data_IF_842465258889
#
_entry.id   IF_842465258889
#
_cell.length_a   1.000
_cell.length_b   1.000
_cell.length_c   1.000
_cell.angle_alpha   90.00
_cell.angle_beta   90.00
_cell.angle_gamma   90.00
#
_symmetry.space_group_name_H-M   'P 1'
#
loop_
_entity.id
_entity.type
_entity.pdbx_description
1 polymer ?
#
# COMPACT_ATOMS: atom_id res chain seq x y z
N UNK A 1 1.02 -7.69 -32.60
CA UNK A 1 1.44 -6.80 -31.93
C UNK A 1 -0.25 -6.08 -31.11
N UNK A 2 -0.30 -7.42 -30.52
CA UNK A 2 -1.76 -7.33 -29.64
C UNK A 2 -1.27 -7.04 -28.32
N UNK A 3 -2.65 -5.71 -28.40
CA UNK A 3 -2.37 -4.92 -27.46
C UNK A 3 -3.65 -5.64 -26.36
N UNK A 4 -2.94 -6.26 -25.44
CA UNK A 4 -3.86 -6.66 -24.19
C UNK A 4 -4.55 -5.39 -23.66
N UNK A 5 -5.04 -5.16 -23.62
CA UNK A 5 -6.14 -4.07 -22.75
C UNK A 5 -6.06 -4.45 -21.71
N UNK A 6 -5.19 -4.58 -20.54
CA UNK A 6 -5.58 -4.72 -19.30
C UNK A 6 -7.04 -4.34 -18.98
N UNK A 7 -7.90 -4.88 -18.26
CA UNK A 7 -9.20 -4.15 -17.89
C UNK A 7 -8.96 -2.83 -17.06
N UNK A 8 -9.45 -1.92 -17.20
CA UNK A 8 -8.90 -0.16 -16.37
C UNK A 8 -9.34 -1.20 -15.06
N UNK A 9 -8.45 -0.54 -13.96
CA UNK A 9 -8.78 -0.56 -12.57
C UNK A 9 -10.10 0.14 -11.96
N UNK A 10 -10.93 -0.60 -11.63
CA UNK A 10 -12.25 -0.20 -11.04
C UNK A 10 -13.35 -0.92 -12.35
N UNK A 11 -12.81 -1.54 -12.97
CA UNK A 11 -14.29 -2.33 -13.84
C UNK A 11 -15.06 -3.12 -12.82
N UNK A 12 -14.65 -3.67 -11.87
CA UNK A 12 -14.69 -5.20 -10.92
C UNK A 12 -15.39 -4.39 -9.68
N UNK A 13 -15.15 -2.96 -9.61
CA UNK A 13 -15.30 -2.36 -7.92
C UNK A 13 -17.16 -2.39 -7.91
N UNK A 14 -17.20 -2.26 -6.68
CA UNK A 14 -19.10 -2.04 -6.17
C UNK A 14 -18.34 -2.02 -4.83
N UNK A 15 -19.54 -0.30 -4.78
CA UNK A 15 -19.46 0.38 -3.58
C UNK A 15 -20.16 -0.80 -2.02
N UNK A 16 -19.43 0.03 -0.92
CA UNK A 16 -19.98 -0.73 0.15
C UNK A 16 -21.06 -1.01 0.66
N UNK A 17 -22.00 -2.41 0.80
CA UNK A 17 -22.50 -2.94 1.13
C UNK A 17 -23.11 -2.22 2.90
N UNK A 18 -24.46 -1.64 2.95
CA UNK A 18 -24.66 -1.48 4.64
C UNK A 18 -24.11 -2.72 5.53
N UNK A 19 -24.26 -3.55 5.46
CA UNK A 19 -23.13 -4.76 6.50
C UNK A 19 -22.01 -4.17 6.63
N UNK A 20 -21.54 -4.22 5.20
CA UNK A 20 -19.86 -4.30 5.84
C UNK A 20 -19.73 -2.40 6.84
N UNK A 21 -20.67 -1.04 6.19
CA UNK A 21 -20.66 -0.03 6.61
C UNK A 21 -20.46 -0.34 8.42
N UNK A 22 -21.69 -0.77 8.87
CA UNK A 22 -22.07 -1.53 9.85
C UNK A 22 -21.13 -2.17 10.63
N UNK A 23 -20.50 -2.87 9.85
CA UNK A 23 -19.21 -3.51 10.70
C UNK A 23 -18.25 -2.92 11.12
N UNK A 24 -17.69 -1.98 9.92
CA UNK A 24 -16.97 -0.70 9.90
C UNK A 24 -16.95 -0.07 11.06
N UNK A 25 -18.27 0.63 11.17
CA UNK A 25 -18.59 1.61 12.18
C UNK A 25 -18.76 0.59 13.97
N UNK A 26 -18.94 -0.58 14.05
CA UNK A 26 -18.85 -1.27 14.73
C UNK A 26 -17.60 -1.55 15.51
N UNK A 27 -16.69 -1.91 14.64
CA UNK A 27 -15.24 -1.97 14.58
C UNK A 27 -14.46 -0.28 14.91
N UNK A 28 -15.20 0.72 15.32
CA UNK A 28 -15.00 1.83 15.53
C UNK A 28 -13.96 2.66 14.37
N UNK A 29 -14.39 2.14 13.30
CA UNK A 29 -13.83 3.23 12.29
C UNK A 29 -14.88 4.55 11.95
N UNK A 30 -14.09 5.73 11.30
CA UNK A 30 -15.15 6.47 11.70
C UNK A 30 -15.63 7.22 10.18
N UNK A 31 -16.12 7.15 10.12
CA UNK A 31 -16.93 7.13 8.35
C UNK A 31 -16.45 8.02 7.52
N UNK A 32 -15.62 9.25 7.92
CA UNK A 32 -15.32 10.22 6.71
C UNK A 32 -14.07 9.44 6.22
N UNK A 33 -13.16 8.32 7.12
CA UNK A 33 -12.13 7.35 6.71
C UNK A 33 -12.42 6.66 5.82
N UNK A 34 -14.11 6.22 5.07
CA UNK A 34 -14.46 5.48 4.24
C UNK A 34 -14.48 6.46 2.85
N UNK A 35 -14.84 7.49 2.93
CA UNK A 35 -14.73 8.35 1.88
C UNK A 35 -13.73 9.09 1.30
N UNK A 36 -12.86 9.29 2.51
CA UNK A 36 -11.86 10.08 2.25
C UNK A 36 -10.39 9.45 2.62
N UNK A 37 -9.68 9.82 1.65
CA UNK A 37 -7.98 9.38 2.06
C UNK A 37 -7.49 10.47 2.78
N UNK A 38 -6.15 10.96 3.78
CA UNK A 38 -6.22 11.68 4.71
C UNK A 38 -6.16 13.26 3.80
N UNK A 39 -5.57 14.03 2.84
CA UNK A 39 -5.60 14.98 2.07
C UNK A 39 -6.73 15.14 1.25
N UNK A 40 -8.11 14.22 2.11
CA UNK A 40 -9.48 14.53 1.83
C UNK A 40 -9.86 14.67 0.48
N UNK A 41 -9.04 14.00 -0.61
CA UNK A 41 -9.68 13.27 -1.52
C UNK A 41 -10.60 12.81 -1.19
N UNK A 42 -11.71 12.43 -2.54
CA UNK A 42 -12.42 11.41 -2.14
C UNK A 42 -11.82 9.76 -3.18
N UNK A 43 -11.47 8.86 -2.05
CA UNK A 43 -11.37 7.56 -2.46
C UNK A 43 -11.74 6.49 -0.98
N UNK A 44 -13.34 6.39 -1.96
CA UNK A 44 -14.25 5.78 -1.71
C UNK A 44 -13.52 4.05 -1.51
N UNK A 45 -13.55 3.68 -0.14
CA UNK A 45 -13.48 2.23 0.33
C UNK A 45 -14.36 1.32 -1.09
N UNK A 46 -13.84 0.60 -2.14
CA UNK A 46 -14.93 -0.40 -2.56
C UNK A 46 -14.56 -1.82 -2.14
N UNK A 47 -15.78 -2.68 -2.87
CA UNK A 47 -15.63 -4.25 -2.87
C UNK A 47 -14.88 -4.73 -3.92
N UNK A 48 -14.09 -5.26 -4.13
CA UNK A 48 -13.56 -6.67 -4.99
C UNK A 48 -14.26 -8.19 -4.88
N UNK A 49 -13.97 -8.84 -5.58
CA UNK A 49 -14.41 -10.18 -5.47
C UNK A 49 -13.40 -10.85 -6.11
N UNK A 50 -12.91 -12.02 -5.38
CA UNK A 50 -11.72 -12.45 -6.18
C UNK A 50 -10.79 -13.62 -4.65
N UNK A 51 -9.44 -13.58 -5.18
CA UNK A 51 -8.26 -14.44 -4.34
C UNK A 51 -7.06 -14.20 -4.39
N UNK A 52 -6.24 -13.62 -3.57
CA UNK A 52 -4.79 -13.74 -4.21
C UNK A 52 -3.73 -14.89 -4.44
N UNK A 53 -3.38 -14.45 -6.04
CA UNK A 53 -2.70 -15.13 -6.48
C UNK A 53 -1.24 -15.19 -6.10
N UNK A 54 -0.40 -16.64 -6.63
CA UNK A 54 0.72 -16.83 -5.70
C UNK A 54 2.03 -15.70 -5.87
N UNK A 55 1.71 -14.48 -6.51
CA UNK A 55 2.68 -13.82 -7.11
C UNK A 55 1.69 -12.33 -5.60
N UNK A 56 0.83 -12.56 -5.04
CA UNK A 56 0.42 -11.17 -3.91
C UNK A 56 -0.58 -10.30 -4.87
N UNK A 57 -0.64 -10.78 -6.70
CA UNK A 57 -2.04 -9.90 -7.16
C UNK A 57 -2.97 -10.20 -6.84
N UNK A 58 -4.22 -9.62 -6.87
CA UNK A 58 -5.15 -10.03 -6.82
C UNK A 58 -6.64 -10.24 -8.58
N UNK A 59 -6.80 -11.53 -8.23
CA UNK A 59 -7.39 -12.51 -9.62
C UNK A 59 -9.00 -11.88 -8.99
N UNK A 60 -9.62 -11.31 -9.83
CA UNK A 60 -10.96 -11.08 -9.58
C UNK A 60 -11.69 -12.22 -10.29
N UNK A 61 -12.94 -12.50 -9.16
CA UNK A 61 -13.52 -13.55 -9.42
C UNK A 61 -14.76 -13.59 -8.73
N UNK A 62 -16.30 -13.57 -9.39
CA UNK A 62 -17.67 -13.31 -9.24
C UNK A 62 -17.87 -14.39 -8.37
N UNK A 63 -17.22 -15.63 -7.89
CA UNK A 63 -17.56 -16.68 -7.05
C UNK A 63 -16.90 -16.24 -5.75
N UNK A 64 -15.63 -15.57 -5.92
CA UNK A 64 -14.16 -15.28 -4.76
C UNK A 64 -15.07 -14.12 -3.55
N UNK A 65 -14.18 -14.35 -2.58
CA UNK A 65 -14.55 -14.08 -1.53
C UNK A 65 -14.50 -12.16 -1.33
N UNK A 66 -14.91 -11.16 -0.37
CA UNK A 66 -14.92 -10.30 -0.71
C UNK A 66 -14.05 -8.99 0.03
N UNK A 67 -13.41 -8.02 -0.53
CA UNK A 67 -12.23 -7.60 0.05
C UNK A 67 -12.81 -6.13 0.00
N UNK A 68 -11.72 -5.64 0.57
CA UNK A 68 -12.05 -4.12 0.59
C UNK A 68 -10.88 -3.52 -0.54
N UNK A 69 -11.47 -2.83 -1.40
CA UNK A 69 -10.55 -2.16 -1.99
C UNK A 69 -10.06 -0.54 -2.27
N UNK A 70 -8.74 -0.63 -1.94
CA UNK A 70 -8.14 1.08 -1.98
C UNK A 70 -7.50 1.33 -3.08
N UNK A 71 -8.06 2.91 -3.40
CA UNK A 71 -7.18 3.31 -4.63
C UNK A 71 -5.75 3.61 -3.76
N UNK A 72 -4.60 3.56 -4.36
CA UNK A 72 -3.70 4.07 -4.22
C UNK A 72 -2.90 5.15 -5.20
N UNK A 73 -2.59 6.04 -4.57
CA UNK A 73 -1.79 6.75 -4.95
C UNK A 73 -0.61 7.11 -4.85
N UNK A 74 0.64 8.00 -5.63
CA UNK A 74 2.17 8.47 -5.28
C UNK A 74 1.54 9.87 -4.97
N UNK A 75 3.27 10.33 -4.63
CA UNK A 75 2.91 11.86 -4.34
C UNK A 75 2.51 12.99 -4.82
N UNK A 76 1.87 12.72 -6.04
CA UNK A 76 1.36 13.49 -6.72
C UNK A 76 -0.13 13.47 -7.14
N UNK A 77 -0.75 12.59 -6.41
CA UNK A 77 -1.71 11.89 -6.53
C UNK A 77 -2.63 11.32 -7.58
N UNK A 78 -1.60 11.02 -8.16
CA UNK A 78 -1.90 9.76 -9.49
C UNK A 78 -2.42 8.27 -8.94
N UNK A 79 -3.03 8.11 -8.93
CA UNK A 79 -3.55 6.70 -8.84
C UNK A 79 -2.81 5.75 -9.13
N UNK A 80 -2.01 4.84 -8.52
CA UNK A 80 -0.92 4.06 -9.44
C UNK A 80 -1.48 2.25 -9.28
N UNK A 81 -2.22 2.11 -7.98
CA UNK A 81 -2.64 0.90 -7.78
C UNK A 81 -3.53 0.47 -7.35
N UNK A 82 -4.24 -0.36 -6.98
CA UNK A 82 -5.21 -0.73 -5.53
C UNK A 82 -4.96 -1.89 -4.90
N UNK A 83 -4.93 -1.50 -3.75
CA UNK A 83 -4.13 -2.35 -2.25
C UNK A 83 -5.96 -3.10 -2.10
N UNK A 84 -5.99 -4.74 -1.67
CA UNK A 84 -7.17 -4.93 -1.62
C UNK A 84 -6.40 -5.95 0.04
N UNK A 85 -7.41 -5.85 0.92
CA UNK A 85 -7.14 -6.60 2.37
C UNK A 85 -8.43 -7.24 2.18
N UNK A 86 -7.99 -8.62 2.66
CA UNK A 86 -9.30 -9.63 3.64
C UNK A 86 -9.42 -9.19 4.62
N UNK A 87 -10.77 -8.92 5.59
CA UNK A 87 -11.02 -8.81 6.78
C UNK A 87 -11.20 -9.37 7.95
N UNK A 88 -11.16 -11.17 7.20
CA UNK A 88 -11.57 -12.12 8.30
C UNK A 88 -9.73 -12.80 8.35
N UNK A 89 -8.79 -12.78 7.23
CA UNK A 89 -7.75 -13.31 7.28
C UNK A 89 -6.58 -12.29 7.29
N UNK A 90 -6.57 -11.20 7.32
CA UNK A 90 -5.97 -10.22 7.68
C UNK A 90 -5.19 -9.86 6.19
N UNK A 91 -5.04 -11.01 4.67
CA UNK A 91 -4.48 -11.21 3.49
C UNK A 91 -4.78 -9.72 3.13
N UNK A 92 -3.34 -9.82 2.53
CA UNK A 92 -3.06 -8.22 1.77
C UNK A 92 -2.93 -8.34 0.04
N UNK A 93 -3.39 -8.08 -1.10
CA UNK A 93 -3.05 -8.21 -2.22
C UNK A 93 -2.91 -7.18 -2.91
N UNK A 94 -2.36 -6.69 -4.03
CA UNK A 94 -2.81 -5.33 -4.97
C UNK A 94 -3.16 -6.04 -6.53
N UNK A 95 -3.46 -5.02 -7.42
CA UNK A 95 -4.02 -5.24 -8.62
C UNK A 95 -2.84 -5.25 -9.46
N UNK A 96 -1.83 -4.63 -9.89
CA UNK A 96 -0.17 -4.45 -10.50
C UNK A 96 0.63 -5.00 -9.64
N UNK A 97 0.83 -4.59 -8.26
CA UNK A 97 2.02 -5.11 -7.48
C UNK A 97 3.40 -3.75 -7.36
N UNK A 98 1.98 -2.81 -8.04
CA UNK A 98 2.91 -1.12 -7.92
C UNK A 98 3.44 -0.38 -6.60
N UNK A 99 2.31 -0.34 -5.34
CA UNK A 99 2.35 -0.10 -4.96
C UNK A 99 3.70 -0.78 -3.40
N UNK A 100 4.13 -0.28 -3.03
CA UNK A 100 4.39 -1.42 -1.22
C UNK A 100 3.70 -1.26 -0.38
N UNK A 101 2.76 0.03 -0.30
CA UNK A 101 1.98 0.04 1.12
C UNK A 101 0.37 0.65 0.75
N UNK A 102 -0.32 0.30 0.95
CA UNK A 102 -1.69 1.54 1.41
C UNK A 102 -1.54 2.40 2.27
N UNK A 103 -1.74 3.67 1.80
CA UNK A 103 -1.89 4.90 1.97
C UNK A 103 0.03 5.09 1.70
N UNK A 104 0.55 5.02 0.84
CA UNK A 104 1.92 5.09 0.76
C UNK A 104 1.96 6.54 0.26
N UNK A 105 1.22 7.11 0.01
CA UNK A 105 1.23 8.90 -0.99
C UNK A 105 1.73 9.92 0.46
N UNK A 106 1.51 9.36 1.62
CA UNK A 106 1.73 9.97 3.02
C UNK A 106 3.51 10.45 2.84
N UNK A 107 4.27 9.35 2.82
CA UNK A 107 5.48 9.04 2.27
C UNK A 107 6.35 10.32 2.23
N UNK A 108 5.63 10.68 1.02
CA UNK A 108 6.16 11.79 0.46
C UNK A 108 6.09 13.13 0.91
N UNK A 109 4.97 13.57 1.62
CA UNK A 109 4.35 14.56 2.32
C UNK A 109 5.53 15.02 3.59
N UNK A 110 5.79 16.46 3.09
CA UNK A 110 6.45 16.92 4.28
C UNK A 110 5.61 17.35 5.59
N UNK A 111 4.03 17.25 5.57
CA UNK A 111 3.49 17.63 6.62
C UNK A 111 3.49 16.75 7.84
N UNK A 112 3.65 15.27 7.19
CA UNK A 112 3.98 14.23 7.82
C UNK A 112 4.84 14.01 9.01
N UNK A 113 5.80 14.85 8.49
CA UNK A 113 7.08 15.13 9.43
C UNK A 113 6.86 16.53 10.07
N UNK A 114 6.25 17.56 9.96
CA UNK A 114 6.02 18.90 10.90
C UNK A 114 6.29 18.36 12.26
N UNK A 115 6.37 19.59 12.62
CA UNK A 115 6.15 19.27 14.14
C UNK A 115 5.86 18.41 15.27
N UNK A 116 7.28 17.75 14.90
CA UNK A 116 7.23 16.29 15.83
C UNK A 116 6.27 15.52 15.52
N UNK A 117 5.59 15.37 14.22
CA UNK A 117 5.07 13.76 13.82
C UNK A 117 6.10 12.83 13.25
N UNK A 118 5.42 12.00 12.55
CA UNK A 118 6.23 10.58 12.41
C UNK A 118 5.43 10.01 11.35
N UNK A 119 5.71 9.25 10.71
CA UNK A 119 5.26 8.49 9.97
C UNK A 119 4.89 6.85 10.69
N UNK A 120 3.28 6.58 10.84
CA UNK A 120 2.81 5.38 11.91
C UNK A 120 2.83 4.20 10.85
N UNK A 121 3.66 3.34 10.89
CA UNK A 121 3.53 1.89 10.17
C UNK A 121 2.43 1.01 11.07
N UNK A 122 1.48 0.35 10.88
CA UNK A 122 0.29 -0.07 11.37
C UNK A 122 0.97 -1.51 10.75
N UNK A 123 0.25 -2.59 11.74
CA UNK A 123 0.01 -3.88 11.18
C UNK A 123 -1.06 -4.54 10.84
N UNK A 124 -2.66 -3.46 10.87
CA UNK A 124 -3.38 -4.22 10.65
C UNK A 124 -4.12 -3.28 9.69
N UNK A 125 -4.60 -3.42 8.61
CA UNK A 125 -5.39 -2.20 8.37
C UNK A 125 -6.51 -1.61 8.52
N UNK A 126 -7.38 -2.80 9.74
CA UNK A 126 -8.05 -2.16 10.97
C UNK A 126 -7.69 -1.05 11.38
N UNK A 127 -6.68 -1.10 11.92
CA UNK A 127 -5.99 -0.43 13.20
C UNK A 127 -5.59 1.01 12.49
N UNK A 128 -5.25 1.03 11.32
CA UNK A 128 -5.08 2.09 10.18
C UNK A 128 -6.32 2.97 9.93
N UNK A 129 -7.23 1.78 9.42
CA UNK A 129 -8.27 2.56 9.43
C UNK A 129 -9.03 3.53 10.47
N UNK A 130 -8.62 2.35 12.29
CA UNK A 130 -9.62 3.33 13.12
C UNK A 130 -8.63 4.45 13.10
N UNK A 131 -7.40 4.31 12.79
CA UNK A 131 -6.32 5.67 12.80
C UNK A 131 -6.72 6.61 11.85
N UNK A 132 -8.11 7.32 11.40
CA UNK A 132 -8.22 8.16 9.85
C UNK A 132 -7.58 7.97 8.77
N UNK A 133 -6.61 6.55 8.39
CA UNK A 133 -5.90 6.51 7.66
C UNK A 133 -4.42 7.64 8.32
N UNK A 134 -4.26 7.67 9.04
CA UNK A 134 -2.92 8.20 9.81
C UNK A 134 -1.78 7.21 9.42
N UNK A 135 -1.37 6.89 8.33
CA UNK A 135 -0.11 6.39 8.58
C UNK A 135 -0.24 5.26 6.90
N UNK A 136 0.73 4.30 7.35
CA UNK A 136 0.81 3.25 6.20
C UNK A 136 0.73 1.73 6.48
N UNK A 137 0.25 0.67 6.10
CA UNK A 137 0.56 -0.63 5.66
C UNK A 137 1.34 -1.17 5.09
N UNK A 138 1.98 -1.74 5.34
CA UNK A 138 3.10 -2.22 4.25
C UNK A 138 2.39 -3.71 3.25
N UNK A 139 1.85 -3.82 2.53
CA UNK A 139 1.65 -5.15 1.80
C UNK A 139 2.98 -5.82 1.43
N UNK A 140 3.67 -4.92 0.47
CA UNK A 140 5.22 -5.81 0.10
C UNK A 140 6.62 -5.08 0.97
N UNK A 141 6.93 -5.67 1.46
CA UNK A 141 8.04 -5.57 2.53
C UNK A 141 9.56 -5.81 1.61
N UNK A 142 9.75 -5.71 0.29
CA UNK A 142 10.63 -6.31 -0.16
C UNK A 142 10.97 -4.72 -1.01
N UNK A 143 10.14 -3.83 -0.68
CA UNK A 143 10.32 -2.68 -1.48
C UNK A 143 10.61 -1.47 -0.29
N UNK A 144 10.39 -2.14 0.70
CA UNK A 144 10.12 -1.11 2.08
C UNK A 144 11.75 -0.25 2.25
N UNK A 145 12.23 -0.75 2.00
CA UNK A 145 14.11 -0.35 2.11
C UNK A 145 14.10 0.89 0.94
N UNK A 146 14.18 0.74 0.10
CA UNK A 146 13.88 1.91 -1.07
C UNK A 146 12.89 2.83 -0.86
N UNK A 147 11.53 2.57 -0.24
CA UNK A 147 10.39 3.52 0.00
C UNK A 147 10.28 4.46 1.10
N UNK A 148 11.20 3.55 2.36
CA UNK A 148 11.61 4.03 3.79
C UNK A 148 13.05 4.80 4.00
N UNK A 149 13.83 4.09 3.31
CA UNK A 149 15.40 4.98 3.69
C UNK A 149 15.13 6.26 4.16
N UNK A 150 14.86 7.01 3.09
CA UNK A 150 14.98 8.33 3.40
C UNK A 150 13.86 9.07 4.55
N UNK A 151 12.95 8.61 4.80
CA UNK A 151 12.26 9.07 6.42
C UNK A 151 13.09 9.55 7.42
N UNK A 152 12.55 10.77 7.76
CA UNK A 152 13.29 10.88 8.76
C UNK A 152 12.65 10.64 10.19
N UNK A 153 11.36 10.17 10.17
CA UNK A 153 10.83 9.43 11.91
C UNK A 153 9.78 8.36 11.33
N UNK A 154 9.69 7.26 11.76
CA UNK A 154 9.07 5.92 11.62
C UNK A 154 8.51 5.95 13.29
N UNK A 155 7.22 5.72 13.35
CA UNK A 155 6.77 4.88 14.52
C UNK A 155 6.21 3.46 14.17
N UNK A 156 6.50 2.69 14.50
CA UNK A 156 5.89 1.04 14.19
C UNK A 156 5.02 0.46 15.19
N UNK A 157 4.39 -0.36 14.39
CA UNK A 157 3.58 -0.96 15.28
C UNK A 157 4.56 -2.33 15.89
N UNK A 158 4.33 -2.24 17.61
CA UNK A 158 5.55 -3.28 18.13
C UNK A 158 5.50 -4.42 17.18
N UNK A 159 4.65 -5.12 16.80
CA UNK A 159 4.40 -7.05 16.16
C UNK A 159 5.17 -6.70 15.16
N UNK A 160 5.14 -5.55 14.59
CA UNK A 160 6.27 -5.73 13.52
C UNK A 160 7.68 -5.06 13.40
N UNK A 161 8.33 -5.14 14.37
CA UNK A 161 9.57 -4.06 14.77
C UNK A 161 10.65 -5.06 14.36
N UNK A 162 10.38 -6.62 14.50
CA UNK A 162 11.73 -7.34 13.87
C UNK A 162 11.35 -7.52 12.43
N UNK A 163 10.27 -7.56 11.63
CA UNK A 163 10.11 -7.52 10.38
C UNK A 163 10.67 -6.20 9.56
N UNK A 164 9.99 -5.19 10.50
CA UNK A 164 10.54 -4.02 9.76
C UNK A 164 12.28 -3.57 10.03
N UNK A 165 12.93 -4.36 11.43
CA UNK A 165 14.18 -4.38 11.02
C UNK A 165 14.95 -5.48 10.09
N UNK A 166 14.39 -6.14 9.90
CA UNK A 166 15.09 -7.01 8.91
C UNK A 166 15.05 -6.60 7.75
N UNK A 167 13.89 -5.81 7.20
CA UNK A 167 13.91 -5.22 6.09
C UNK A 167 14.53 -3.87 5.86
N UNK A 168 14.89 -3.11 6.63
CA UNK A 168 15.37 -1.87 6.63
C UNK A 168 16.94 -2.01 6.67
N UNK A 169 17.13 -3.59 6.71
CA UNK A 169 18.72 -3.67 6.15
C UNK A 169 19.32 -3.25 4.40
N UNK A 170 20.58 -2.58 4.33
CA UNK A 170 20.89 -2.43 3.30
C UNK A 170 20.72 -3.73 2.47
N UNK A 171 20.18 -3.56 0.88
CA UNK A 171 20.37 -5.17 0.13
C UNK A 171 22.05 -4.78 0.05
N UNK A 172 22.71 -6.01 -0.23
CA UNK A 172 24.01 -6.26 -0.38
C UNK A 172 24.38 -5.24 -2.02
N UNK A 173 25.14 -4.67 -1.53
CA UNK A 173 25.33 -3.48 -2.80
C UNK A 173 26.45 -4.09 -4.14
N UNK A 174 25.96 -3.57 -5.01
CA UNK A 174 26.12 -4.18 -6.50
C UNK A 174 28.33 -4.29 -6.34
N UNK A 175 28.37 -5.08 -7.01
CA UNK A 175 29.87 -5.43 -7.31
C UNK A 175 30.35 -4.69 -8.18
N UNK A 176 30.97 -3.65 -8.21
CA UNK A 176 31.32 -2.62 -8.90
C UNK A 176 33.01 -2.97 -9.70
N UNK A 177 32.52 -2.98 -11.16
CA UNK A 177 33.77 -3.38 -11.73
C UNK A 177 34.21 -2.55 -12.70
N UNK A 178 35.52 -2.06 -13.03
CA UNK A 178 36.15 -1.23 -13.86
C UNK A 178 36.67 -1.37 -15.24
N UNK A 179 35.72 -0.66 -16.07
CA UNK A 179 35.75 -1.22 -17.59
C UNK A 179 37.50 -0.10 -18.10
N UNK A 180 38.47 -1.41 -18.09
CA UNK A 180 39.63 -0.54 -18.78
C UNK A 180 39.74 -0.20 -20.03
N UNK A 181 39.71 1.15 -19.68
CA UNK A 181 39.54 2.24 -21.35
C UNK A 181 41.30 1.61 -21.70
N UNK A 182 40.62 1.32 -23.25
CA UNK A 182 42.14 0.96 -24.05
C UNK A 182 42.68 2.18 -24.68
N UNK A 183 43.60 2.32 -23.81
CA UNK A 183 44.95 3.03 -24.20
C UNK A 183 45.54 2.94 -25.38
N UNK A 184 44.60 3.98 -26.18
CA UNK A 184 45.35 3.75 -27.86
C UNK A 184 46.99 4.50 -27.85
N UNK A 185 48.11 3.82 -27.76
CA UNK A 185 49.38 4.24 -27.91
C UNK A 185 49.63 5.20 -28.99
N UNK A 186 50.37 6.37 -28.85
CA UNK A 186 50.13 7.87 -29.63
C UNK A 186 51.70 6.70 -30.58
#
# INVERSE_FOLDING_TARGET
MNSTSYPSPGQNLIGLRQRHLDWLRRSGVNIQSLIFSRYHQPSAIQLGYGEVAPDGRFDFSEDGEAWLAFDIFDGFMEPVDIGFWQPRTGELATSEGRTFALGQEIVDDPATYSFDCRLNIFADPLQWLQADRDGIVVVDWSLAFDRLRDVPRIAVDETLILQYRRHMQPPKGPEVFVIAGRRVAA
#
